data_IF_391376345399
#
_entry.id   IF_391376345399
#
_cell.length_a   1.000
_cell.length_b   1.000
_cell.length_c   1.000
_cell.angle_alpha   90.00
_cell.angle_beta   90.00
_cell.angle_gamma   90.00
#
_symmetry.space_group_name_H-M   'P 1'
#
loop_
_entity.id
_entity.type
_entity.pdbx_description
1 polymer ?
#
# COMPACT_ATOMS: atom_id res chain seq x y z
N UNK A 1 -9.20 0.85 0.04
CA UNK A 1 -9.64 2.22 0.38
C UNK A 1 -10.31 3.09 -0.48
N UNK A 2 -11.18 4.46 -0.03
CA UNK A 2 -12.50 5.15 -0.73
C UNK A 2 -11.42 5.95 -2.02
N UNK A 3 -11.88 5.96 -3.26
CA UNK A 3 -11.32 7.32 -3.90
C UNK A 3 -11.81 8.75 -3.36
N UNK A 4 -11.01 9.47 -3.71
CA UNK A 4 -11.74 10.95 -3.66
C UNK A 4 -13.29 11.23 -3.97
N UNK A 5 -13.53 10.63 -4.59
CA UNK A 5 -15.46 11.57 -5.10
C UNK A 5 -16.00 10.50 -3.99
N UNK A 6 -15.75 9.69 -3.33
CA UNK A 6 -16.70 8.81 -2.29
C UNK A 6 -16.40 9.23 -1.01
N UNK A 7 -14.80 9.82 -0.54
CA UNK A 7 -14.62 10.95 0.70
C UNK A 7 -16.06 11.90 0.96
N UNK A 8 -16.45 11.77 2.50
CA UNK A 8 -17.57 12.29 2.80
C UNK A 8 -16.47 13.20 3.94
N UNK A 9 -16.93 14.37 4.35
CA UNK A 9 -16.41 15.42 5.06
C UNK A 9 -17.29 16.57 5.46
N UNK A 10 -17.31 17.13 6.65
CA UNK A 10 -17.85 18.10 7.68
C UNK A 10 -16.89 19.02 7.85
N UNK A 11 -16.70 20.48 7.25
CA UNK A 11 -15.70 21.54 7.91
C UNK A 11 -16.59 22.48 8.80
N UNK A 12 -15.96 22.45 10.25
CA UNK A 12 -16.40 23.22 11.09
C UNK A 12 -15.27 24.25 10.98
N UNK A 13 -14.84 25.70 11.04
CA UNK A 13 -13.92 25.99 11.28
C UNK A 13 -12.73 25.45 9.98
N UNK A 14 -11.65 25.38 10.93
CA UNK A 14 -10.23 24.60 10.39
C UNK A 14 -10.33 23.37 10.46
N UNK A 15 -11.58 23.28 11.20
CA UNK A 15 -11.68 21.18 11.49
C UNK A 15 -12.41 20.43 10.79
N UNK A 16 -11.60 18.83 10.74
CA UNK A 16 -12.37 18.57 9.13
C UNK A 16 -12.67 17.36 10.05
N UNK A 17 -13.81 16.46 9.82
CA UNK A 17 -14.48 15.25 10.36
C UNK A 17 -15.39 14.70 9.46
N UNK A 18 -14.72 13.42 8.72
CA UNK A 18 -14.92 12.30 7.97
C UNK A 18 -16.69 12.00 8.68
N UNK A 19 -17.26 11.59 7.30
CA UNK A 19 -18.76 10.82 7.90
C UNK A 19 -18.16 9.78 8.33
N UNK A 20 -18.99 9.60 9.84
CA UNK A 20 -18.63 7.81 10.55
C UNK A 20 -20.29 7.62 10.36
N UNK A 21 -20.10 6.12 10.11
CA UNK A 21 -21.44 5.42 10.26
C UNK A 21 -21.67 4.64 11.07
N UNK A 22 -22.93 5.17 11.73
CA UNK A 22 -23.27 4.24 13.44
C UNK A 22 -23.19 3.02 13.13
N UNK A 23 -23.57 1.79 14.06
CA UNK A 23 -23.67 0.52 14.03
C UNK A 23 -25.09 0.33 14.36
N UNK A 24 -25.89 1.32 13.96
CA UNK A 24 -27.41 0.90 13.56
C UNK A 24 -28.13 0.14 13.07
N UNK A 25 -29.09 -0.56 13.29
CA UNK A 25 -30.25 -1.75 12.62
C UNK A 25 -30.47 -1.23 11.17
N UNK A 26 -30.31 0.22 10.72
CA UNK A 26 -30.77 0.41 9.58
C UNK A 26 -29.22 0.69 8.45
N UNK A 27 -28.37 0.37 9.11
CA UNK A 27 -26.70 0.80 8.52
C UNK A 27 -25.92 -0.91 8.30
N UNK A 28 -26.96 -1.62 8.97
CA UNK A 28 -26.56 -3.07 9.18
C UNK A 28 -27.63 -3.57 8.58
N UNK A 29 -28.50 -3.21 8.36
CA UNK A 29 -29.31 -4.44 7.37
C UNK A 29 -28.72 -3.88 5.82
N UNK A 30 -28.47 -2.34 5.48
CA UNK A 30 -27.71 -2.08 4.28
C UNK A 30 -26.32 -3.24 4.01
N UNK A 31 -25.70 -2.77 5.06
CA UNK A 31 -24.70 -3.81 4.74
C UNK A 31 -25.25 -5.43 4.40
N UNK A 32 -25.78 -5.94 4.89
CA UNK A 32 -25.93 -7.05 5.21
C UNK A 32 -26.56 -7.30 3.29
N UNK A 33 -27.95 -6.77 3.25
CA UNK A 33 -28.19 -6.40 1.74
C UNK A 33 -27.13 -6.19 0.56
N UNK A 34 -26.08 -5.29 0.52
CA UNK A 34 -24.75 -5.56 -0.40
C UNK A 34 -23.94 -6.77 0.06
N UNK A 35 -23.58 -7.01 0.81
CA UNK A 35 -23.39 -8.52 1.13
C UNK A 35 -23.92 -9.78 0.50
N UNK A 36 -25.08 -9.81 0.80
CA UNK A 36 -25.85 -11.07 -0.07
C UNK A 36 -26.20 -11.06 -1.32
N UNK A 37 -25.74 -9.13 -2.06
CA UNK A 37 -26.32 -9.28 -3.69
C UNK A 37 -24.68 -9.89 -4.17
N UNK A 38 -23.45 -9.69 -3.31
CA UNK A 38 -21.88 -9.88 -3.99
C UNK A 38 -21.98 -11.48 -3.80
N UNK A 39 -22.69 -12.31 -2.88
CA UNK A 39 -22.99 -13.53 -2.72
C UNK A 39 -23.78 -14.54 -3.86
N UNK A 40 -24.46 -14.16 -4.44
CA UNK A 40 -25.58 -14.17 -5.54
C UNK A 40 -24.99 -14.24 -6.89
N UNK A 41 -23.61 -13.15 -6.53
CA UNK A 41 -23.21 -13.12 -7.91
C UNK A 41 -21.96 -13.63 -8.48
N UNK A 42 -21.87 -14.85 -6.77
CA UNK A 42 -20.54 -15.42 -7.29
C UNK A 42 -20.47 -16.53 -8.54
N UNK A 43 -19.12 -16.57 -9.32
CA UNK A 43 -19.48 -16.89 -10.96
C UNK A 43 -20.24 -16.42 -11.70
N UNK A 44 -20.65 -14.94 -12.11
CA UNK A 44 -21.06 -13.90 -12.64
C UNK A 44 -20.01 -12.99 -13.08
N UNK A 45 -20.17 -12.47 -14.08
CA UNK A 45 -19.59 -11.17 -14.84
C UNK A 45 -19.59 -10.12 -13.75
N UNK A 46 -18.29 -9.50 -13.91
CA UNK A 46 -18.28 -8.33 -13.18
C UNK A 46 -19.50 -7.20 -13.13
N UNK A 47 -19.55 -6.88 -14.39
CA UNK A 47 -20.51 -5.96 -15.74
C UNK A 47 -21.96 -6.44 -14.68
N UNK A 48 -22.44 -7.60 -13.98
CA UNK A 48 -24.00 -7.77 -14.03
C UNK A 48 -24.05 -7.46 -12.10
N UNK A 49 -22.83 -7.59 -11.61
CA UNK A 49 -22.92 -7.20 -10.22
C UNK A 49 -22.80 -5.56 -9.90
N UNK A 50 -21.79 -5.38 -10.82
CA UNK A 50 -21.94 -3.53 -11.03
C UNK A 50 -23.06 -2.80 -11.42
N UNK A 51 -24.23 -3.62 -12.11
CA UNK A 51 -25.41 -3.01 -12.69
C UNK A 51 -25.88 -3.24 -11.93
N UNK A 52 -26.19 -3.82 -10.85
CA UNK A 52 -27.12 -4.46 -9.49
C UNK A 52 -26.71 -3.49 -8.47
N UNK A 53 -25.73 -3.55 -8.16
CA UNK A 53 -25.07 -2.63 -6.99
C UNK A 53 -25.73 -1.07 -7.46
N UNK A 54 -25.31 -0.83 -8.83
CA UNK A 54 -25.82 1.02 -9.21
C UNK A 54 -27.06 1.18 -9.43
N UNK A 55 -28.29 -0.13 -9.31
CA UNK A 55 -29.88 0.02 -9.68
C UNK A 55 -30.28 -0.18 -8.30
N UNK A 56 -29.15 -0.27 -7.05
CA UNK A 56 -29.61 -0.37 -5.39
C UNK A 56 -29.34 1.24 -4.79
N UNK A 57 -27.42 1.92 -5.64
CA UNK A 57 -27.46 2.74 -5.25
C UNK A 57 -28.96 4.00 -5.63
N UNK A 58 -29.74 4.24 -6.89
CA UNK A 58 -30.65 4.89 -7.29
C UNK A 58 -31.78 5.13 -6.56
N UNK A 59 -32.19 3.97 -5.13
CA UNK A 59 -33.05 3.55 -4.34
C UNK A 59 -33.06 4.15 -2.94
N UNK A 60 -31.74 4.60 -2.92
CA UNK A 60 -31.05 5.50 -1.48
C UNK A 60 -30.89 7.02 -1.66
N UNK A 61 -31.32 7.62 -0.44
CA UNK A 61 -31.13 9.13 -0.34
C UNK A 61 -29.35 8.98 -0.28
N UNK A 62 -29.26 8.26 0.24
CA UNK A 62 -27.39 8.32 0.54
C UNK A 62 -26.61 7.32 -0.45
N UNK A 63 -26.74 7.55 -1.68
CA UNK A 63 -25.93 6.88 -2.62
C UNK A 63 -24.83 6.97 -2.35
N UNK A 64 -24.30 8.37 -2.11
CA UNK A 64 -23.19 8.01 -2.12
C UNK A 64 -22.03 7.05 -0.92
N UNK A 65 -23.06 6.49 0.30
CA UNK A 65 -22.69 5.12 1.05
C UNK A 65 -22.66 4.43 0.46
N UNK A 66 -24.28 3.73 -0.45
CA UNK A 66 -24.06 2.46 -0.61
C UNK A 66 -22.46 2.15 -1.81
N UNK A 67 -22.72 3.16 -2.42
CA UNK A 67 -21.29 3.53 -3.48
C UNK A 67 -20.02 3.24 -2.41
N UNK A 68 -19.95 3.75 -1.59
CA UNK A 68 -18.92 3.45 -0.79
C UNK A 68 -18.58 2.03 -0.17
N UNK A 69 -19.92 1.38 0.16
CA UNK A 69 -19.82 0.35 0.87
C UNK A 69 -19.33 -0.89 -0.44
N UNK A 70 -20.33 -0.74 -1.66
CA UNK A 70 -19.71 -1.51 -2.46
C UNK A 70 -18.80 -1.46 -3.43
N UNK A 71 -17.68 -0.10 -3.20
CA UNK A 71 -16.66 -0.23 -3.62
C UNK A 71 -15.54 -0.92 -2.49
N UNK A 72 -15.97 -1.43 -1.09
CA UNK A 72 -14.74 -1.66 -0.40
C UNK A 72 -15.21 -3.19 -0.47
N UNK A 73 -16.63 -3.71 -0.65
CA UNK A 73 -16.63 -5.13 -1.21
C UNK A 73 -15.84 -5.42 -2.44
N UNK A 74 -16.00 -5.04 -3.19
CA UNK A 74 -15.50 -5.29 -4.55
C UNK A 74 -14.19 -5.08 -4.67
N UNK A 75 -13.55 -4.37 -3.91
CA UNK A 75 -11.98 -3.92 -3.60
C UNK A 75 -11.66 -4.63 -2.88
N UNK A 76 -11.85 -4.91 -1.63
CA UNK A 76 -11.19 -5.66 -0.99
C UNK A 76 -11.44 -7.59 -0.58
N UNK A 77 -12.96 -7.28 -1.16
CA UNK A 77 -13.47 -8.79 -0.30
C UNK A 77 -13.87 -9.77 -1.32
N UNK A 78 -14.03 -9.18 -3.31
CA UNK A 78 -14.14 -10.20 -4.38
C UNK A 78 -12.87 -10.36 -5.05
N UNK A 79 -12.35 -11.30 -5.22
CA UNK A 79 -11.29 -11.85 -6.43
C UNK A 79 -12.14 -11.45 -7.69
N UNK A 80 -11.51 -10.93 -9.04
CA UNK A 80 -12.39 -11.10 -10.11
C UNK A 80 -11.28 -11.77 -10.90
N UNK A 81 -11.38 -12.94 -11.88
CA UNK A 81 -10.52 -13.75 -12.61
C UNK A 81 -10.96 -13.54 -14.31
N UNK A 82 -9.80 -13.97 -15.12
CA UNK A 82 -9.99 -13.79 -16.49
C UNK A 82 -10.25 -15.32 -16.78
N UNK A 83 -11.65 -15.91 -16.99
CA UNK A 83 -11.78 -17.33 -17.31
C UNK A 83 -12.00 -17.20 -18.75
N UNK A 84 -11.26 -17.91 -19.49
CA UNK A 84 -10.76 -17.88 -20.96
C UNK A 84 -9.72 -19.24 -21.12
N UNK A 85 -10.52 -19.91 -22.40
CA UNK A 85 -9.54 -21.07 -22.77
C UNK A 85 -7.99 -21.01 -22.98
N UNK A 86 -7.40 -19.55 -23.33
CA UNK A 86 -6.46 -19.26 -24.17
C UNK A 86 -6.54 -17.80 -23.08
N UNK A 87 -5.35 -17.29 -23.28
CA UNK A 87 -5.03 -15.24 -23.05
C UNK A 87 -5.69 -14.74 -24.45
N UNK A 88 -7.03 -14.01 -23.97
CA UNK A 88 -7.45 -13.46 -24.71
C UNK A 88 -7.24 -12.66 -26.14
N UNK A 89 -6.05 -12.07 -26.23
CA UNK A 89 -5.54 -11.51 -26.99
C UNK A 89 -4.52 -12.78 -27.96
N UNK A 90 -4.70 -14.27 -27.65
CA UNK A 90 -4.40 -15.30 -28.67
C UNK A 90 -5.65 -15.84 -29.39
N UNK A 91 -6.64 -15.63 -28.33
CA UNK A 91 -8.14 -16.27 -28.89
C UNK A 91 -8.25 -15.44 -29.98
N UNK A 92 -8.31 -13.94 -30.06
CA UNK A 92 -9.21 -12.75 -30.38
C UNK A 92 -8.37 -13.71 -31.88
N UNK A 93 -7.33 -13.23 -31.84
CA UNK A 93 -6.17 -13.82 -33.49
C UNK A 93 -6.38 -15.04 -34.13
N UNK A 94 -6.65 -16.01 -33.04
CA UNK A 94 -7.07 -17.46 -33.59
C UNK A 94 -8.46 -17.31 -34.46
N UNK A 95 -9.53 -17.01 -33.79
CA UNK A 95 -10.88 -16.82 -33.91
C UNK A 95 -11.00 -15.63 -34.69
N UNK A 96 -10.52 -14.45 -35.39
CA UNK A 96 -10.74 -13.44 -36.13
C UNK A 96 -9.81 -13.78 -37.25
N UNK A 97 -8.39 -14.71 -37.26
CA UNK A 97 -7.83 -14.97 -38.47
C UNK A 97 -8.90 -15.92 -39.31
N UNK A 98 -9.47 -17.10 -38.14
CA UNK A 98 -10.74 -18.43 -39.03
C UNK A 98 -11.17 -17.64 -39.72
N UNK A 99 -12.05 -16.59 -39.13
CA UNK A 99 -13.28 -16.02 -39.19
C UNK A 99 -12.97 -14.98 -41.02
N UNK A 100 -11.82 -14.31 -40.77
CA UNK A 100 -11.63 -13.49 -41.72
C UNK A 100 -11.65 -14.56 -43.67
N UNK A 101 -11.36 -16.33 -43.21
CA UNK A 101 -11.50 -17.16 -44.32
C UNK A 101 -12.46 -17.16 -45.02
N UNK A 102 -13.92 -17.15 -44.08
CA UNK A 102 -15.36 -17.24 -44.22
C UNK A 102 -16.64 -16.14 -44.22
N UNK A 103 -17.51 -16.89 -45.15
CA UNK A 103 -18.34 -15.55 -45.28
C UNK A 103 -19.61 -15.45 -44.14
N UNK A 104 -19.55 -14.06 -43.93
CA UNK A 104 -19.83 -13.78 -42.67
C UNK A 104 -21.79 -14.37 -42.50
N UNK A 105 -21.62 -15.68 -41.88
CA UNK A 105 -22.85 -15.82 -41.49
C UNK A 105 -22.98 -16.58 -39.75
N UNK A 106 -24.68 -16.15 -39.35
CA UNK A 106 -24.71 -17.06 -38.21
C UNK A 106 -24.30 -18.47 -38.27
N UNK A 107 -24.26 -19.41 -38.73
CA UNK A 107 -24.62 -20.53 -39.53
C UNK A 107 -22.87 -21.13 -39.66
N UNK A 108 -22.12 -19.93 -40.63
CA UNK A 108 -20.59 -20.52 -40.41
C UNK A 108 -20.07 -19.96 -38.91
N UNK A 109 -20.46 -18.78 -37.89
CA UNK A 109 -19.76 -18.16 -37.15
C UNK A 109 -19.82 -19.83 -35.69
N UNK A 110 -21.43 -19.96 -35.85
CA UNK A 110 -21.26 -21.46 -34.92
C UNK A 110 -20.57 -22.79 -35.05
N UNK A 111 -20.16 -22.93 -36.75
CA UNK A 111 -19.36 -23.98 -37.23
C UNK A 111 -18.22 -23.88 -36.92
N UNK A 112 -17.32 -22.49 -36.92
CA UNK A 112 -16.54 -21.80 -36.35
C UNK A 112 -16.00 -22.20 -35.26
N UNK A 113 -16.61 -21.77 -33.95
CA UNK A 113 -16.30 -21.92 -33.08
C UNK A 113 -16.54 -23.17 -32.40
N UNK A 114 -17.12 -24.15 -32.88
CA UNK A 114 -17.67 -25.49 -32.84
C UNK A 114 -16.15 -26.05 -32.88
N UNK A 115 -15.58 -26.20 -34.32
CA UNK A 115 -13.94 -26.60 -34.65
C UNK A 115 -12.98 -25.81 -33.81
N UNK A 116 -13.12 -24.70 -33.74
CA UNK A 116 -12.03 -24.19 -32.78
C UNK A 116 -11.99 -24.48 -31.40
N UNK A 117 -13.36 -25.09 -30.96
CA UNK A 117 -13.58 -25.82 -29.48
C UNK A 117 -12.74 -27.30 -29.79
N UNK A 118 -13.12 -28.35 -30.37
CA UNK A 118 -12.68 -29.25 -30.99
C UNK A 118 -10.90 -29.14 -30.67
N UNK A 119 -10.47 -27.96 -31.60
CA UNK A 119 -8.88 -27.88 -31.79
C UNK A 119 -8.25 -27.83 -30.47
N UNK A 120 -8.69 -26.58 -29.70
CA UNK A 120 -8.46 -26.42 -28.36
C UNK A 120 -8.52 -27.51 -27.25
N UNK A 121 -9.39 -28.29 -27.13
CA UNK A 121 -10.19 -29.55 -26.88
C UNK A 121 -8.91 -30.56 -26.53
N UNK A 122 -8.16 -30.65 -28.19
CA UNK A 122 -6.93 -31.78 -28.03
C UNK A 122 -5.74 -30.99 -27.54
N UNK A 123 -6.02 -29.52 -28.01
CA UNK A 123 -4.27 -28.60 -27.83
C UNK A 123 -4.30 -28.54 -26.18
N UNK A 124 -4.88 -28.30 -25.67
CA UNK A 124 -5.28 -28.12 -24.23
C UNK A 124 -5.86 -29.35 -22.96
N UNK A 125 -5.70 -30.69 -23.77
CA UNK A 125 -5.98 -31.70 -23.06
C UNK A 125 -7.34 -31.84 -21.76
N UNK A 126 -8.07 -30.78 -22.64
CA UNK A 126 -9.20 -30.40 -21.57
C UNK A 126 -10.64 -30.48 -22.67
N UNK A 127 -11.49 -30.44 -22.52
CA UNK A 127 -13.25 -30.36 -22.90
C UNK A 127 -12.86 -28.64 -22.75
N UNK A 128 -12.95 -27.73 -23.81
CA UNK A 128 -13.38 -26.44 -24.17
C UNK A 128 -14.73 -26.12 -25.27
N UNK A 129 -15.74 -25.61 -24.61
CA UNK A 129 -16.76 -25.58 -25.10
C UNK A 129 -17.32 -24.02 -25.81
N UNK A 130 -18.11 -24.21 -27.17
CA UNK A 130 -18.12 -22.92 -28.29
C UNK A 130 -18.59 -21.72 -27.63
N UNK A 131 -19.59 -22.10 -25.79
CA UNK A 131 -19.59 -20.77 -25.43
C UNK A 131 -18.06 -20.40 -24.71
N UNK A 132 -17.51 -20.87 -24.34
CA UNK A 132 -16.03 -20.20 -23.39
C UNK A 132 -15.49 -19.66 -24.35
N UNK A 133 -15.47 -20.29 -25.28
CA UNK A 133 -14.79 -18.99 -26.48
C UNK A 133 -15.66 -17.71 -26.81
N UNK A 134 -16.45 -17.90 -26.55
CA UNK A 134 -17.40 -16.55 -27.11
C UNK A 134 -16.95 -15.51 -25.71
N UNK A 135 -17.68 -16.13 -24.38
CA UNK A 135 -16.87 -15.28 -23.04
C UNK A 135 -15.19 -15.14 -23.00
N UNK A 136 -15.13 -16.08 -23.89
CA UNK A 136 -13.62 -15.69 -23.42
C UNK A 136 -12.53 -15.15 -24.53
N UNK A 137 -14.04 -14.28 -25.51
CA UNK A 137 -12.66 -13.80 -26.68
C UNK A 137 -12.65 -12.00 -25.70
N UNK A 138 -13.18 -11.49 -25.21
CA UNK A 138 -13.18 -10.43 -24.62
C UNK A 138 -13.11 -10.60 -22.86
N UNK A 139 -12.47 -11.29 -22.28
CA UNK A 139 -12.95 -11.71 -20.84
C UNK A 139 -11.48 -10.99 -19.85
N UNK A 140 -10.26 -10.32 -20.97
CA UNK A 140 -9.60 -9.30 -20.56
C UNK A 140 -10.24 -7.76 -20.02
N UNK A 141 -11.66 -7.63 -20.34
CA UNK A 141 -12.47 -6.80 -20.08
C UNK A 141 -12.82 -6.85 -18.65
N UNK A 142 -12.50 -5.39 -17.61
CA UNK A 142 -13.06 -5.69 -16.55
C UNK A 142 -14.69 -6.19 -15.58
N UNK A 143 -15.43 -5.60 -16.74
CA UNK A 143 -17.06 -6.20 -17.07
C UNK A 143 -17.28 -7.46 -17.21
N UNK A 144 -16.23 -8.33 -18.01
CA UNK A 144 -16.51 -9.37 -18.52
C UNK A 144 -15.62 -10.66 -17.13
N UNK A 145 -14.62 -10.02 -16.01
CA UNK A 145 -13.98 -10.72 -15.26
C UNK A 145 -15.58 -11.77 -15.02
N UNK A 146 -14.69 -12.69 -14.29
CA UNK A 146 -15.83 -13.36 -13.38
C UNK A 146 -15.19 -13.65 -11.58
N UNK A 147 -16.43 -12.98 -11.12
CA UNK A 147 -16.39 -13.00 -9.38
C UNK A 147 -15.84 -14.78 -9.39
N UNK A 148 -14.51 -15.25 -9.08
CA UNK A 148 -14.37 -16.49 -8.55
C UNK A 148 -14.30 -16.80 -6.98
N UNK A 149 -14.29 -15.83 -6.55
CA UNK A 149 -13.53 -15.93 -4.36
C UNK A 149 -14.14 -14.49 -4.04
N UNK A 150 -15.17 -14.83 -3.40
CA UNK A 150 -15.47 -14.01 -2.35
C UNK A 150 -15.71 -13.88 -0.79
N UNK A 151 -14.85 -13.51 -0.39
CA UNK A 151 -15.05 -13.84 1.15
C UNK A 151 -15.64 -12.37 1.76
N UNK A 152 -16.84 -13.29 2.32
CA UNK A 152 -18.09 -12.34 2.72
C UNK A 152 -17.61 -11.70 4.07
N UNK A 153 -17.47 -10.67 4.12
CA UNK A 153 -17.27 -9.36 5.54
C UNK A 153 -18.49 -9.90 6.74
N UNK A 154 -18.64 -9.42 7.62
CA UNK A 154 -19.82 -9.38 8.79
C UNK A 154 -19.96 -7.94 8.26
N UNK A 155 -21.54 -7.45 8.66
CA UNK A 155 -22.12 -6.72 8.35
C UNK A 155 -21.66 -5.07 9.07
N UNK A 156 -21.36 -5.45 10.23
CA UNK A 156 -20.27 -4.36 11.50
C UNK A 156 -18.81 -4.35 10.61
N UNK A 157 -18.13 -5.24 10.39
CA UNK A 157 -16.87 -5.67 9.67
C UNK A 157 -16.66 -4.00 8.41
N UNK A 158 -17.77 -4.33 7.93
CA UNK A 158 -17.78 -3.65 6.62
C UNK A 158 -17.82 -2.44 6.66
N UNK A 159 -18.85 -1.68 7.73
CA UNK A 159 -18.98 -0.80 8.35
C UNK A 159 -17.84 -0.22 8.79
N UNK A 160 -17.35 -0.89 9.96
CA UNK A 160 -15.78 -0.76 10.32
C UNK A 160 -14.71 -0.09 9.39
N UNK A 161 -14.45 -1.07 8.25
CA UNK A 161 -13.85 -1.00 7.25
C UNK A 161 -14.02 0.35 6.13
N UNK A 162 -15.84 1.37 5.93
CA UNK A 162 -15.85 2.31 5.77
C UNK A 162 -15.65 3.91 6.52
N UNK A 163 -15.80 3.18 7.88
CA UNK A 163 -15.38 4.11 8.77
C UNK A 163 -14.06 4.63 8.58
N UNK A 164 -12.78 3.02 8.77
CA UNK A 164 -11.66 3.52 8.25
C UNK A 164 -11.06 4.17 7.10
N UNK A 165 -11.71 4.18 5.99
CA UNK A 165 -11.64 3.98 4.74
C UNK A 165 -12.02 5.78 4.56
N UNK A 166 -13.00 6.04 4.71
CA UNK A 166 -13.46 7.65 4.95
C UNK A 166 -12.34 8.48 5.81
N UNK A 167 -11.35 7.90 6.88
CA UNK A 167 -10.52 8.47 7.72
C UNK A 167 -9.19 8.42 6.71
N UNK A 168 -8.71 7.29 6.29
CA UNK A 168 -7.75 7.15 5.51
C UNK A 168 -7.48 7.75 4.11
N UNK A 169 -8.59 8.62 3.70
CA UNK A 169 -9.01 9.36 2.19
C UNK A 169 -8.42 10.96 2.78
N UNK A 170 -8.61 11.02 4.39
CA UNK A 170 -7.96 12.80 4.34
C UNK A 170 -6.35 12.88 4.48
N UNK A 171 -5.55 11.96 4.67
CA UNK A 171 -4.43 11.60 4.32
C UNK A 171 -3.91 12.15 2.45
N UNK A 172 -4.79 12.12 1.84
CA UNK A 172 -4.50 11.77 0.34
C UNK A 172 -3.99 13.31 0.37
N UNK A 173 -4.78 14.44 1.04
CA UNK A 173 -4.63 16.00 0.94
C UNK A 173 -3.27 16.36 2.18
N UNK A 174 -3.00 16.14 2.70
CA UNK A 174 -2.31 15.93 3.85
C UNK A 174 -0.82 16.73 3.42
N UNK A 175 -0.49 17.66 4.13
CA UNK A 175 0.75 18.28 3.93
C UNK A 175 2.10 17.85 5.15
N UNK A 176 1.54 17.21 5.96
CA UNK A 176 1.84 16.70 7.21
C UNK A 176 1.07 16.11 8.03
N UNK A 177 1.35 14.89 8.85
CA UNK A 177 0.97 14.41 9.85
C UNK A 177 2.19 14.12 10.82
N UNK A 178 1.67 14.70 12.23
CA UNK A 178 2.33 14.46 13.26
C UNK A 178 1.58 13.43 14.34
N UNK A 179 2.33 12.07 14.53
CA UNK A 179 1.88 11.01 15.59
C UNK A 179 2.46 11.78 16.84
N UNK A 180 1.85 11.53 17.80
CA UNK A 180 2.74 11.75 19.30
C UNK A 180 2.03 9.71 19.68
N UNK A 181 3.46 9.07 19.71
CA UNK A 181 2.85 7.34 20.28
C UNK A 181 3.31 8.01 21.96
N UNK A 182 2.82 7.88 22.63
CA UNK A 182 2.73 8.37 24.41
C UNK A 182 3.87 6.75 24.95
N UNK A 183 4.11 6.68 25.88
CA UNK A 183 4.46 5.25 26.30
C UNK A 183 3.41 4.42 26.16
N UNK A 184 4.58 3.73 25.62
CA UNK A 184 3.79 2.15 25.16
C UNK A 184 4.57 0.97 24.87
N UNK A 185 3.95 -0.52 25.01
CA UNK A 185 5.42 -1.46 24.88
C UNK A 185 6.19 -1.20 23.78
N UNK A 186 7.47 -1.92 24.19
CA UNK A 186 8.41 -1.84 22.92
C UNK A 186 8.05 -2.37 21.65
N UNK A 187 7.16 -3.47 21.83
CA UNK A 187 6.72 -3.85 20.57
C UNK A 187 5.92 -3.73 19.91
N UNK A 188 4.79 -2.59 20.24
CA UNK A 188 4.01 -1.71 19.38
C UNK A 188 4.90 -0.60 19.27
N UNK A 189 5.85 0.19 19.69
CA UNK A 189 6.64 0.67 18.69
C UNK A 189 7.79 0.07 17.69
N UNK A 190 8.02 -1.03 17.80
CA UNK A 190 8.95 -1.95 16.66
C UNK A 190 7.59 -1.95 15.47
N UNK A 191 6.68 -2.25 16.01
CA UNK A 191 5.53 -2.38 14.91
C UNK A 191 5.06 -1.36 14.03
N UNK A 192 5.29 -0.23 15.03
CA UNK A 192 4.79 1.03 14.17
C UNK A 192 5.95 1.76 12.91
N UNK A 193 7.04 1.14 13.68
CA UNK A 193 7.89 1.82 12.94
C UNK A 193 8.68 0.68 11.81
N UNK A 194 8.14 -0.34 11.89
CA UNK A 194 7.88 -1.32 11.03
C UNK A 194 7.31 -0.94 9.51
N UNK A 195 6.10 -0.65 9.91
CA UNK A 195 4.69 -0.10 8.80
C UNK A 195 5.32 1.42 8.08
N UNK A 196 6.48 2.32 9.14
CA UNK A 196 6.66 3.60 8.52
C UNK A 196 7.34 2.97 7.10
N UNK A 197 8.37 2.05 7.70
CA UNK A 197 9.43 1.57 6.46
C UNK A 197 8.99 0.76 5.64
N UNK A 198 7.72 -0.22 5.89
CA UNK A 198 7.18 -0.70 4.87
C UNK A 198 6.50 0.43 4.02
N UNK A 199 5.74 0.96 4.17
CA UNK A 199 5.15 2.26 3.55
C UNK A 199 6.08 3.22 3.08
N UNK A 200 7.57 2.94 3.46
CA UNK A 200 8.73 3.78 2.42
C UNK A 200 8.38 5.38 2.80
N UNK A 201 7.44 5.40 4.43
CA UNK A 201 7.50 6.82 4.43
C UNK A 201 8.47 8.11 4.81
N UNK A 202 8.14 9.16 4.41
CA UNK A 202 9.08 10.21 4.96
C UNK A 202 9.40 10.75 6.24
N UNK A 203 9.75 9.77 7.67
CA UNK A 203 8.97 10.31 8.68
C UNK A 203 10.54 10.42 9.22
N UNK A 204 10.50 11.74 10.41
CA UNK A 204 11.59 11.82 11.34
C UNK A 204 10.84 11.74 12.92
N UNK A 205 11.98 11.50 13.57
CA UNK A 205 10.92 10.80 14.78
C UNK A 205 12.40 11.32 15.86
N UNK A 206 11.79 11.50 17.03
CA UNK A 206 12.27 12.44 17.46
C UNK A 206 11.82 11.61 19.67
N UNK A 207 12.40 11.72 20.59
CA UNK A 207 11.88 11.13 21.92
C UNK A 207 12.64 9.50 22.37
N UNK A 208 12.34 8.97 23.05
CA UNK A 208 12.65 8.15 23.29
C UNK A 208 12.03 7.27 24.01
N UNK A 209 12.26 5.69 24.64
CA UNK A 209 11.01 4.75 25.06
C UNK A 209 10.32 5.09 26.13
N UNK A 210 11.22 6.10 27.04
CA UNK A 210 10.62 6.11 28.21
C UNK A 210 9.65 7.44 28.76
N UNK A 211 9.96 8.49 27.68
CA UNK A 211 8.48 9.41 27.23
C UNK A 211 7.94 9.25 26.07
N UNK A 212 8.22 8.42 25.56
CA UNK A 212 7.25 8.34 23.75
C UNK A 212 8.01 8.95 22.42
N UNK A 213 7.81 8.46 21.27
CA UNK A 213 8.11 9.15 20.54
C UNK A 213 6.93 10.04 19.83
N UNK A 214 7.81 11.13 19.05
CA UNK A 214 6.79 12.29 17.81
C UNK A 214 7.19 11.67 16.85
N UNK A 215 6.60 11.27 16.12
CA UNK A 215 6.69 10.94 14.77
C UNK A 215 6.73 12.19 13.63
N UNK A 216 7.05 12.96 12.88
CA UNK A 216 6.96 13.66 11.71
C UNK A 216 6.85 13.43 10.61
N UNK A 217 5.76 12.59 9.90
CA UNK A 217 5.46 12.61 8.36
C UNK A 217 5.24 13.35 7.64
N UNK A 218 6.31 13.51 6.51
CA UNK A 218 5.58 14.52 5.30
C UNK A 218 4.57 14.11 4.74
N UNK A 219 3.56 14.90 4.15
CA UNK A 219 2.86 14.74 3.69
C UNK A 219 2.53 14.82 1.96
N UNK A 220 1.94 14.00 1.29
CA UNK A 220 1.55 13.73 -0.03
C UNK A 220 1.35 15.42 -0.82
N UNK A 221 1.08 16.65 -0.18
CA UNK A 221 0.85 18.32 -0.50
C UNK A 221 1.88 18.69 -0.43
N UNK A 222 2.75 18.33 0.75
CA UNK A 222 4.59 18.67 0.92
C UNK A 222 5.46 19.02 -0.78
N UNK A 223 4.44 17.83 -1.44
CA UNK A 223 5.32 17.16 -2.78
C UNK A 223 4.70 18.47 -3.73
N UNK A 224 5.78 19.07 -3.78
CA UNK A 224 5.58 20.04 -5.40
C UNK A 224 5.01 19.53 -6.99
N UNK A 225 4.74 18.64 -6.71
CA UNK A 225 3.56 17.65 -7.30
C UNK A 225 2.80 16.62 -6.93
N UNK A 226 1.95 16.93 -6.33
CA UNK A 226 0.75 15.95 -5.44
C UNK A 226 1.53 14.97 -5.66
N UNK A 227 1.97 13.91 -5.04
CA UNK A 227 2.03 12.09 -5.12
C UNK A 227 0.76 11.24 -4.85
N UNK A 228 0.27 11.16 -5.74
CA UNK A 228 -1.53 10.15 -5.55
C UNK A 228 -0.67 8.89 -4.31
N UNK A 229 0.32 8.32 -5.18
CA UNK A 229 0.80 7.05 -4.96
C UNK A 229 1.54 7.26 -3.08
N UNK A 230 2.18 8.39 -2.96
CA UNK A 230 2.80 8.64 -1.60
C UNK A 230 1.66 8.68 -0.55
N UNK A 231 0.14 9.53 -0.95
CA UNK A 231 -0.94 9.82 -0.20
C UNK A 231 -1.40 8.46 0.46
N UNK A 232 -1.24 7.40 -0.40
CA UNK A 232 -2.19 6.41 -0.59
C UNK A 232 -1.19 5.41 0.71
N UNK A 233 0.06 5.27 0.46
CA UNK A 233 0.83 5.02 1.49
C UNK A 233 0.81 5.27 2.75
N UNK A 234 0.79 6.78 2.95
CA UNK A 234 0.58 6.91 4.19
C UNK A 234 -0.78 7.10 4.64
N UNK A 235 -1.67 6.81 3.82
CA UNK A 235 -3.11 6.05 4.54
C UNK A 235 -3.47 4.91 4.52
N UNK A 236 -2.15 4.30 4.84
CA UNK A 236 -2.06 2.42 4.94
C UNK A 236 -1.37 2.53 6.33
N UNK A 237 -1.01 3.61 6.65
CA UNK A 237 -0.36 3.55 8.26
C UNK A 237 -1.24 3.81 9.72
N UNK A 238 -2.18 4.07 8.78
CA UNK A 238 -3.25 4.24 9.89
C UNK A 238 -4.00 2.96 10.71
N UNK A 239 -4.01 2.38 9.60
CA UNK A 239 -4.43 0.70 10.39
C UNK A 239 -3.31 -0.04 11.16
N UNK A 240 -2.18 0.38 11.03
CA UNK A 240 -1.39 -0.15 11.79
C UNK A 240 -1.29 0.58 13.14
N UNK A 241 -1.43 2.06 13.45
CA UNK A 241 -1.37 3.29 14.05
C UNK A 241 -2.66 2.32 15.01
N UNK A 242 -3.51 1.84 14.65
CA UNK A 242 -4.92 1.78 15.49
C UNK A 242 -4.50 0.21 16.31
N UNK A 243 -3.21 -0.46 16.16
CA UNK A 243 -2.10 -1.31 16.83
C UNK A 243 -1.73 -0.64 18.12
N UNK A 244 -1.64 0.60 18.38
CA UNK A 244 -0.84 1.21 19.26
C UNK A 244 -1.75 1.73 20.55
N UNK A 245 -1.52 1.39 21.68
CA UNK A 245 -2.48 1.72 22.57
C UNK A 245 -2.81 2.98 23.08
N UNK A 246 -1.51 4.26 23.02
CA UNK A 246 -1.47 5.29 23.35
C UNK A 246 -0.90 6.32 22.49
N UNK A 247 -1.55 6.69 21.67
CA UNK A 247 -1.15 7.90 20.38
C UNK A 247 -2.00 9.39 20.55
N UNK A 248 -1.34 10.24 19.59
CA UNK A 248 -2.46 11.10 19.22
C UNK A 248 -1.51 11.28 17.93
N UNK A 249 -2.51 11.73 16.54
CA UNK A 249 -2.67 12.23 15.09
C UNK A 249 -2.57 13.38 15.11
N UNK A 250 -2.33 13.95 14.67
CA UNK A 250 -2.95 15.50 13.84
C UNK A 250 -2.16 15.65 12.42
N UNK A 251 -3.26 15.89 11.64
CA UNK A 251 -2.85 16.22 10.16
C UNK A 251 -3.07 17.63 9.86
N UNK A 252 -2.05 18.61 9.39
CA UNK A 252 -2.37 19.69 8.14
C UNK A 252 -2.60 19.33 6.77
N UNK A 253 -3.77 19.57 6.66
CA UNK A 253 -4.31 19.91 5.30
C UNK A 253 -4.33 21.10 4.51
N UNK A 254 -4.15 20.67 2.33
CA UNK A 254 -4.21 21.63 1.98
C UNK A 254 -5.80 21.65 1.86
N UNK A 255 -6.90 22.64 1.79
CA UNK A 255 -7.84 22.17 1.21
C UNK A 255 -8.29 24.02 0.48
N UNK A 256 -8.48 23.82 -0.97
CA UNK A 256 -9.35 24.99 -2.19
C UNK A 256 -10.29 25.57 -1.57
N UNK A 257 -10.83 26.23 -1.35
CA UNK A 257 -11.86 27.46 -0.75
C UNK A 257 -12.67 26.60 -2.36
N UNK A 258 -13.88 25.97 -2.38
CA UNK A 258 -14.74 26.17 -3.75
C UNK A 258 -14.96 27.18 -3.99
N UNK A 259 -15.33 28.13 -3.10
CA UNK A 259 -15.40 29.75 -4.39
C UNK A 259 -14.53 30.61 -4.14
N UNK A 260 -13.81 30.87 -3.26
CA UNK A 260 -12.35 32.01 -3.75
C UNK A 260 -11.17 30.83 -4.53
N UNK A 261 -11.06 29.73 -4.32
CA UNK A 261 -9.93 28.91 -4.98
C UNK A 261 -8.65 29.56 -4.24
N UNK A 262 -9.01 30.22 -2.68
CA UNK A 262 -7.60 29.94 -2.30
C UNK A 262 -7.28 28.85 -1.28
N UNK A 263 -6.06 28.43 -0.87
CA UNK A 263 -5.16 27.52 -0.46
C UNK A 263 -5.63 27.80 1.29
N UNK A 264 -6.71 27.10 1.56
CA UNK A 264 -6.88 27.36 3.28
C UNK A 264 -6.33 25.81 3.94
N UNK A 265 -5.26 25.93 5.29
CA UNK A 265 -5.30 25.58 6.27
C UNK A 265 -6.13 24.81 7.02
N UNK A 266 -6.34 23.37 6.81
CA UNK A 266 -7.35 22.86 7.80
C UNK A 266 -6.46 21.70 8.49
N UNK A 267 -7.24 21.28 10.06
CA UNK A 267 -6.49 20.34 10.91
C UNK A 267 -7.59 19.17 10.82
N UNK A 268 -7.24 18.22 10.68
CA UNK A 268 -7.71 17.15 11.15
C UNK A 268 -7.18 16.08 12.57
N UNK A 269 -7.44 16.26 13.73
CA UNK A 269 -6.83 16.02 14.64
C UNK A 269 -7.51 14.25 15.42
N UNK A 270 -7.02 13.08 15.53
CA UNK A 270 -7.14 11.63 16.12
C UNK A 270 -6.83 11.45 17.42
N UNK A 271 -7.56 10.42 18.14
CA UNK A 271 -6.84 10.04 19.42
C UNK A 271 -6.98 8.43 19.62
N UNK A 272 -6.22 7.41 20.20
CA UNK A 272 -6.12 6.37 20.50
C UNK A 272 -7.68 6.11 21.01
N UNK A 273 -8.77 6.90 21.34
CA UNK A 273 -10.10 6.46 21.92
C UNK A 273 -11.01 6.59 20.80
N UNK A 274 -10.83 6.64 19.41
CA UNK A 274 -11.47 6.53 18.27
C UNK A 274 -12.21 5.53 18.35
N UNK A 275 -13.42 5.23 17.49
CA UNK A 275 -14.33 3.76 17.06
C UNK A 275 -13.76 3.34 16.27
N UNK A 276 -12.71 3.79 15.35
CA UNK A 276 -11.46 2.82 14.47
C UNK A 276 -11.28 1.50 14.71
N UNK A 277 -11.81 0.31 13.58
CA UNK A 277 -10.93 -0.88 14.15
C UNK A 277 -10.35 -1.17 12.77
N UNK A 278 -9.15 -1.66 13.14
CA UNK A 278 -7.88 -2.12 11.86
C UNK A 278 -8.08 -3.03 11.51
N UNK A 279 -7.89 -3.27 9.99
CA UNK A 279 -8.25 -4.69 9.31
C UNK A 279 -7.07 -5.57 9.60
N UNK A 280 -6.00 -5.20 9.53
CA UNK A 280 -4.56 -5.69 9.83
C UNK A 280 -4.41 -6.90 10.91
N UNK A 281 -4.89 -7.62 10.50
CA UNK A 281 -4.33 -8.83 11.66
C UNK A 281 -3.29 -8.67 12.63
N UNK A 282 -3.50 -8.98 13.90
CA UNK A 282 -2.86 -8.76 15.28
C UNK A 282 -1.29 -9.56 14.50
N UNK A 283 -0.18 -9.02 14.94
CA UNK A 283 1.03 -9.87 14.88
C UNK A 283 1.28 -10.61 13.29
N UNK A 284 0.78 -9.91 12.09
CA UNK A 284 1.41 -10.13 10.77
C UNK A 284 1.64 -9.01 10.25
N UNK A 285 3.07 -9.00 10.05
CA UNK A 285 3.56 -7.82 9.48
C UNK A 285 3.79 -8.10 8.06
N UNK A 286 3.52 -7.24 6.92
CA UNK A 286 3.80 -7.43 5.76
C UNK A 286 5.06 -7.00 5.10
N UNK A 287 6.30 -7.52 4.44
CA UNK A 287 6.91 -7.02 4.49
C UNK A 287 7.48 -5.90 3.50
N UNK A 288 8.13 -5.11 3.19
CA UNK A 288 8.57 -4.33 2.04
C UNK A 288 9.22 -5.14 0.77
N UNK A 289 8.67 -4.87 -0.72
CA UNK A 289 8.73 -5.92 -1.81
C UNK A 289 10.55 -5.58 -1.94
N UNK A 290 11.24 -4.35 -1.67
CA UNK A 290 12.46 -3.71 -1.89
C UNK A 290 13.44 -4.69 -0.81
N UNK A 291 13.13 -4.79 0.63
CA UNK A 291 13.81 -5.52 1.53
C UNK A 291 13.42 -7.14 2.09
N UNK A 292 11.92 -7.39 1.33
CA UNK A 292 12.00 -9.04 1.11
C UNK A 292 12.59 -9.51 -0.08
N UNK A 293 13.09 -8.57 -0.95
CA UNK A 293 14.05 -9.27 -2.69
C UNK A 293 15.58 -9.14 -1.68
N UNK A 294 15.98 -8.08 -1.30
CA UNK A 294 16.73 -8.31 -0.64
C UNK A 294 17.77 -9.27 0.10
N UNK A 295 16.51 -9.50 0.95
CA UNK A 295 16.39 -10.71 1.71
C UNK A 295 16.74 -12.18 1.06
N UNK A 296 16.05 -12.63 0.40
CA UNK A 296 15.79 -13.43 -0.66
C UNK A 296 17.24 -13.50 -1.32
N UNK A 297 17.87 -12.81 -1.56
CA UNK A 297 19.44 -12.79 -2.50
C UNK A 297 20.32 -12.83 -1.01
N UNK A 298 19.80 -12.31 -0.26
CA UNK A 298 20.81 -12.78 0.73
C UNK A 298 21.43 -14.09 0.99
N UNK A 299 19.74 -14.67 0.99
CA UNK A 299 19.92 -15.91 1.33
C UNK A 299 20.40 -16.91 0.56
N UNK A 300 20.03 -16.53 -0.53
CA UNK A 300 21.21 -17.21 -1.91
C UNK A 300 22.51 -16.90 -1.96
N UNK A 301 23.40 -15.99 -1.56
CA UNK A 301 24.32 -15.67 -1.32
C UNK A 301 24.94 -16.63 -0.08
N UNK A 302 25.78 -17.66 -0.86
CA UNK A 302 26.28 -18.19 0.20
C UNK A 302 27.62 -17.56 1.33
N UNK A 303 27.38 -16.98 2.47
CA UNK A 303 28.16 -16.07 3.35
C UNK A 303 28.00 -16.33 4.70
N UNK A 304 29.09 -16.30 5.72
CA UNK A 304 28.96 -16.84 6.92
C UNK A 304 28.15 -15.06 7.94
N UNK A 305 28.09 -14.03 6.55
CA UNK A 305 27.50 -13.26 7.26
C UNK A 305 25.94 -13.42 7.52
N UNK A 306 25.32 -13.29 9.14
CA UNK A 306 23.35 -13.14 9.32
C UNK A 306 23.53 -12.00 9.29
N UNK A 307 21.91 -11.70 7.85
CA UNK A 307 21.09 -10.55 8.10
C UNK A 307 20.25 -10.78 9.37
N UNK A 308 20.32 -9.74 9.88
CA UNK A 308 19.09 -9.37 10.99
C UNK A 308 18.44 -8.21 10.44
N UNK A 309 17.07 -8.65 10.69
CA UNK A 309 16.29 -7.07 10.71
C UNK A 309 15.69 -6.77 11.91
N UNK A 310 15.79 -7.21 12.78
CA UNK A 310 15.93 -6.36 14.33
C UNK A 310 16.97 -6.10 14.50
N UNK A 311 16.69 -4.64 14.59
CA UNK A 311 17.89 -3.96 14.84
C UNK A 311 17.27 -2.73 15.76
N UNK A 312 17.79 -2.60 16.97
CA UNK A 312 17.91 -1.85 17.53
C UNK A 312 18.26 -0.20 17.40
N UNK A 313 17.26 0.25 18.02
CA UNK A 313 17.01 1.70 17.99
C UNK A 313 18.61 2.80 18.04
N UNK A 314 18.82 3.48 17.36
CA UNK A 314 20.18 4.47 17.30
C UNK A 314 19.78 5.70 17.92
N UNK A 315 19.76 5.67 18.81
CA UNK A 315 19.32 7.03 20.18
C UNK A 315 20.52 7.92 19.42
N UNK A 316 20.23 9.23 19.46
CA UNK A 316 20.84 10.47 18.72
C UNK A 316 20.25 11.71 19.29
N UNK A 317 21.17 12.32 20.02
CA UNK A 317 20.67 14.23 21.06
C UNK A 317 19.24 14.25 20.33
N UNK A 318 18.24 14.24 21.03
CA UNK A 318 17.03 14.82 20.53
C UNK A 318 16.51 14.23 19.26
N UNK A 319 16.90 12.70 18.65
CA UNK A 319 15.92 12.23 17.49
C UNK A 319 16.49 10.42 17.98
N UNK A 320 15.74 9.92 16.83
CA UNK A 320 16.21 8.29 16.90
C UNK A 320 16.36 8.27 15.29
N UNK A 321 16.91 6.96 15.46
CA UNK A 321 17.41 6.67 13.62
C UNK A 321 17.36 5.03 13.92
N UNK A 322 16.03 4.78 12.89
CA UNK A 322 15.72 2.84 12.66
C UNK A 322 16.62 2.72 11.39
N UNK A 323 17.26 1.81 11.50
CA UNK A 323 18.06 1.33 10.94
C UNK A 323 17.30 0.24 9.76
N UNK A 324 17.24 -0.31 8.92
CA UNK A 324 17.02 -1.31 8.09
C UNK A 324 17.08 -2.80 8.69
N UNK A 325 18.62 -2.83 8.37
CA UNK A 325 19.42 -4.50 8.68
C UNK A 325 20.68 -4.39 9.23
N UNK A 326 20.79 -5.18 10.25
CA UNK A 326 22.17 -5.69 10.78
C UNK A 326 22.48 -6.51 10.25
N UNK A 327 23.73 -6.76 9.95
CA UNK A 327 24.95 -7.32 9.31
C UNK A 327 25.92 -8.15 10.79
N UNK A 328 25.83 -9.69 10.72
CA UNK A 328 26.62 -10.11 11.78
C UNK A 328 27.11 -11.16 11.47
N UNK A 329 28.81 -11.50 11.60
CA UNK A 329 29.76 -12.43 11.16
C UNK A 329 29.58 -13.13 12.59
N UNK A 330 30.11 -14.20 12.11
CA UNK A 330 30.07 -15.70 13.86
C UNK A 330 31.57 -15.09 14.55
N UNK A 331 32.31 -14.17 13.98
CA UNK A 331 33.14 -13.88 14.50
C UNK A 331 32.98 -12.76 15.71
N UNK A 332 31.81 -12.17 15.70
CA UNK A 332 31.22 -11.10 16.59
C UNK A 332 31.25 -9.46 15.33
N UNK A 333 31.79 -9.56 14.78
CA UNK A 333 31.57 -8.28 14.06
C UNK A 333 30.55 -8.21 13.56
N UNK A 334 30.02 -6.73 13.72
CA UNK A 334 28.46 -6.56 13.29
C UNK A 334 28.88 -5.14 12.92
N UNK A 335 27.32 -5.13 11.63
CA UNK A 335 27.50 -3.69 10.97
C UNK A 335 26.14 -3.11 10.82
N UNK A 336 25.74 -1.87 11.19
CA UNK A 336 24.19 -1.89 10.84
C UNK A 336 24.35 -0.78 9.75
N UNK A 337 22.96 -1.46 8.56
CA UNK A 337 22.90 -0.86 7.21
C UNK A 337 21.92 -0.62 6.95
N UNK A 338 21.51 0.97 6.51
CA UNK A 338 20.43 1.73 6.22
C UNK A 338 20.09 1.57 4.63
N UNK A 339 19.29 1.31 4.10
CA UNK A 339 18.94 1.88 2.21
C UNK A 339 18.58 3.30 2.54
N UNK A 340 18.60 4.19 1.62
CA UNK A 340 18.45 5.14 1.20
C UNK A 340 17.79 5.43 -0.16
N UNK A 341 16.36 5.06 -0.34
CA UNK A 341 15.95 4.89 -1.55
C UNK A 341 14.98 6.27 -1.90
N UNK A 342 14.99 7.19 -1.09
CA UNK A 342 13.79 8.20 -1.06
C UNK A 342 14.48 10.02 -1.47
N UNK A 343 14.49 10.44 -2.57
CA UNK A 343 15.00 11.84 -3.21
C UNK A 343 15.09 13.16 -2.83
N UNK A 344 14.02 13.32 -1.88
CA UNK A 344 13.82 14.83 -1.71
C UNK A 344 14.72 15.76 -0.32
N UNK A 345 15.20 16.69 -1.08
CA UNK A 345 16.42 17.07 -0.63
C UNK A 345 16.37 17.69 1.06
N UNK A 346 15.09 18.01 1.45
CA UNK A 346 14.79 18.01 2.91
C UNK A 346 14.76 16.76 3.66
N UNK A 347 14.19 15.84 3.31
CA UNK A 347 14.15 14.42 4.48
C UNK A 347 15.37 14.15 3.91
N UNK A 348 16.39 14.22 3.02
CA UNK A 348 17.89 13.84 2.81
C UNK A 348 18.67 14.61 3.38
N UNK A 349 18.40 16.06 3.47
CA UNK A 349 19.37 16.83 4.35
C UNK A 349 19.53 16.21 6.11
N UNK A 350 17.77 16.20 7.05
CA UNK A 350 17.59 15.83 8.05
C UNK A 350 18.02 14.44 8.51
N UNK A 351 17.83 13.20 7.11
CA UNK A 351 18.50 11.88 7.27
C UNK A 351 20.02 12.31 7.36
N UNK A 352 20.79 12.67 6.66
CA UNK A 352 22.29 12.42 7.24
C UNK A 352 22.91 13.12 7.78
N UNK A 353 22.25 14.11 8.80
CA UNK A 353 21.82 15.08 9.33
C UNK A 353 22.14 14.18 10.56
N UNK A 354 21.30 13.40 10.81
CA UNK A 354 21.07 12.35 11.65
C UNK A 354 22.57 11.24 11.75
N UNK A 355 22.66 10.87 10.69
CA UNK A 355 24.05 9.99 10.97
C UNK A 355 25.12 10.44 10.49
N UNK A 356 25.03 11.83 10.38
CA UNK A 356 26.60 12.81 11.35
C UNK A 356 26.43 12.52 12.87
N UNK A 357 25.49 13.09 13.08
CA UNK A 357 25.62 12.70 14.33
C UNK A 357 25.12 11.59 15.26
N UNK A 358 25.25 10.60 14.61
CA UNK A 358 25.23 9.42 15.54
C UNK A 358 26.61 8.43 15.44
N UNK A 359 27.49 9.63 14.83
CA UNK A 359 28.84 9.31 14.63
C UNK A 359 29.81 7.67 14.48
N UNK A 360 28.79 7.00 13.69
CA UNK A 360 29.12 5.33 13.89
C UNK A 360 29.66 5.13 12.79
N UNK A 361 30.85 4.30 13.21
CA UNK A 361 31.76 3.72 12.08
C UNK A 361 31.40 2.58 11.35
N UNK A 362 30.27 1.79 12.09
CA UNK A 362 29.86 0.35 11.73
C UNK A 362 28.24 0.66 10.93
N UNK A 363 28.47 1.85 10.40
CA UNK A 363 26.99 2.31 9.77
C UNK A 363 27.42 2.03 8.64
N UNK A 364 26.46 1.57 7.32
CA UNK A 364 26.79 1.48 6.03
C UNK A 364 25.15 1.95 5.76
N UNK A 365 25.49 3.16 4.78
CA UNK A 365 24.56 3.33 4.09
C UNK A 365 24.59 3.36 2.54
N UNK A 366 23.07 2.31 2.31
CA UNK A 366 23.20 1.76 0.62
C UNK A 366 22.41 3.03 0.28
N UNK A 367 23.06 4.02 -0.80
CA UNK A 367 22.74 5.42 -1.69
C UNK A 367 21.89 5.08 -2.93
N UNK A 368 20.75 4.86 -3.07
CA UNK A 368 20.05 5.15 -4.31
C UNK A 368 20.81 6.06 -5.57
N UNK A 369 21.53 5.43 -6.68
CA UNK A 369 21.95 6.63 -7.85
C UNK A 369 21.28 7.44 -8.68
N UNK A 370 19.66 7.24 -8.23
CA UNK A 370 18.80 8.29 -8.76
C UNK A 370 18.59 9.24 -8.30
N UNK A 371 19.23 9.47 -6.69
CA UNK A 371 19.39 10.18 -5.90
C UNK A 371 19.35 11.18 -6.09
N UNK A 372 19.03 12.74 -6.37
CA UNK A 372 20.07 14.46 -6.53
C UNK A 372 20.64 14.63 -4.88
N UNK A 373 21.84 14.04 -4.78
CA UNK A 373 22.00 14.75 -3.32
C UNK A 373 22.47 16.00 -3.36
N UNK A 374 23.31 16.54 -4.54
CA UNK A 374 23.52 18.00 -4.82
C UNK A 374 22.50 18.63 -4.76
N UNK A 375 21.97 18.85 -5.35
CA UNK A 375 20.24 19.56 -5.06
C UNK A 375 19.98 19.30 -3.47
N UNK A 376 19.93 18.64 -2.58
CA UNK A 376 20.02 18.38 -1.25
C UNK A 376 20.80 19.25 -0.55
N UNK A 377 22.17 19.69 -1.28
CA UNK A 377 23.18 20.12 -0.29
C UNK A 377 23.57 19.43 0.27
N UNK A 378 23.73 18.09 0.21
CA UNK A 378 24.30 16.76 1.58
C UNK A 378 25.64 16.93 0.51
N UNK A 379 26.36 16.58 1.47
CA UNK A 379 28.07 16.29 1.09
C UNK A 379 27.95 15.05 1.54
N UNK A 380 28.82 14.09 0.89
CA UNK A 380 29.08 12.51 1.33
C UNK A 380 30.50 12.28 2.15
N UNK A 381 31.38 13.44 1.32
CA UNK A 381 32.84 12.99 2.07
C UNK A 381 33.09 12.96 3.31
N UNK A 382 32.46 13.67 4.06
CA UNK A 382 32.30 13.75 5.56
C UNK A 382 31.50 13.18 6.34
N UNK A 383 30.99 11.81 5.94
CA UNK A 383 30.29 11.13 6.47
C UNK A 383 31.23 10.38 7.18
N UNK A 384 31.03 9.45 8.59
CA UNK A 384 31.62 8.81 9.00
C UNK A 384 30.92 7.43 8.83
N UNK A 385 30.16 6.82 7.93
CA UNK A 385 29.68 5.88 7.48
C UNK A 385 30.21 5.37 6.23
N UNK A 386 30.09 4.13 5.83
CA UNK A 386 30.80 3.62 4.38
C UNK A 386 29.30 3.47 3.81
N UNK A 387 29.41 3.93 2.40
CA UNK A 387 28.69 4.34 1.57
C UNK A 387 28.84 3.43 0.04
N UNK A 388 27.38 2.93 -0.11
CA UNK A 388 27.59 2.21 -1.56
C UNK A 388 26.19 2.70 -2.48
N UNK A 389 26.49 2.63 -3.35
CA UNK A 389 25.31 3.00 -4.39
C UNK A 389 24.99 2.15 -5.17
N UNK A 390 23.83 2.27 -5.59
CA UNK A 390 23.20 1.16 -5.80
C UNK A 390 22.19 1.63 -7.14
N UNK A 391 21.64 1.20 -8.14
CA UNK A 391 20.90 1.71 -9.60
C UNK A 391 19.55 1.31 -8.85
N UNK A 392 19.18 0.00 -9.36
CA UNK A 392 18.02 -0.50 -8.92
C UNK A 392 17.45 -1.75 -7.63
N UNK A 393 18.29 -2.56 -7.87
CA UNK A 393 18.30 -3.06 -6.25
C UNK A 393 19.79 -3.03 -5.38
N UNK A 394 19.69 -3.26 -4.61
CA UNK A 394 21.25 -3.34 -3.46
C UNK A 394 21.40 -4.61 -3.87
N UNK A 395 22.49 -5.03 -4.05
CA UNK A 395 23.54 -6.69 -4.28
C UNK A 395 23.84 -6.60 -3.01
N UNK A 396 23.91 -8.04 -2.17
CA UNK A 396 24.50 -8.49 -1.08
C UNK A 396 26.04 -8.21 -1.53
N UNK A 397 26.69 -8.83 -2.70
CA UNK A 397 28.22 -8.58 -2.84
C UNK A 397 28.55 -7.17 -2.99
N UNK A 398 27.83 -6.36 -3.15
CA UNK A 398 28.47 -4.90 -2.75
C UNK A 398 28.39 -4.98 -1.23
N UNK A 399 27.55 -5.42 -0.74
CA UNK A 399 27.64 -4.99 1.05
C UNK A 399 29.07 -6.03 1.17
N UNK A 400 29.14 -7.25 0.70
CA UNK A 400 30.11 -8.14 1.10
C UNK A 400 31.44 -7.45 1.05
N UNK A 401 31.50 -6.58 0.19
CA UNK A 401 32.97 -6.32 -0.51
C UNK A 401 33.41 -5.08 0.54
N UNK A 402 32.38 -4.33 1.07
CA UNK A 402 32.47 -3.16 2.00
C UNK A 402 32.99 -3.84 3.53
N UNK A 403 32.23 -5.00 3.51
CA UNK A 403 32.33 -5.57 5.08
C UNK A 403 33.39 -6.69 5.22
N UNK A 404 34.43 -6.61 4.05
CA UNK A 404 35.26 -7.77 3.71
C UNK A 404 36.75 -6.55 4.05
N UNK A 405 36.53 -5.20 3.38
CA UNK A 405 37.49 -4.45 3.37
C UNK A 405 37.77 -3.59 4.75
N UNK A 406 36.67 -3.95 5.74
CA UNK A 406 36.74 -3.32 7.06
C UNK A 406 36.72 -3.97 8.19
N UNK A 407 37.48 -4.04 8.85
CA UNK A 407 37.70 -3.96 10.52
C UNK A 407 36.79 -3.20 11.35
N UNK A 408 36.08 -3.30 11.81
CA UNK A 408 34.97 -2.44 12.86
C UNK A 408 35.89 -1.65 13.66
N UNK A 409 35.86 -0.24 13.56
CA UNK A 409 36.59 0.72 15.01
C UNK A 409 36.26 0.22 16.31
N UNK A 410 37.18 -0.09 17.32
CA UNK A 410 36.65 -0.37 18.47
C UNK A 410 35.36 0.62 18.99
#
# INVERSE_FOLDING_TARGET
MLPSDLLIHRSYGESLTPKALPLDDNHQQLAAELIHCCQEHRGKPQGELDRELTDREGHSPDYKVVRGLAHILRGSFCTFEIVSPLEPGELRQRVFGRSAQQLPSPTNTASLLEQIALELTQELDRPVLPDEIRQGLYADLPENRILTQYDAPSPTALIHRYNLSQVQGIFYRATQVIINAHRNDPGEYKLLFRYLKLFQLMAYIEGDADQGFTITVDGPTSVFKASTRYGLSLAKLLPALLHVSRWSLTATLHHKDSYSQEPKLKRFSLKSDCSLVSHYPPGKTYDSMLEESFVQQWQKTKTPWQLEREVDLIPIPGSVMIPDFRVVHPDGRAYVLEIVGYWRPEYLRKKFAQVRKAGRGDLILAISERLNLEKAGVKTADLPAQIIWFKDKLSPKAVLAVLADGAPPP
#
